data_IF_278313457498
#
_entry.id   IF_278313457498
#
_cell.length_a   1.000
_cell.length_b   1.000
_cell.length_c   1.000
_cell.angle_alpha   90.00
_cell.angle_beta   90.00
_cell.angle_gamma   90.00
#
_symmetry.space_group_name_H-M   'P 1'
#
loop_
_entity.id
_entity.type
_entity.pdbx_description
1 polymer ?
#
# COMPACT_ATOMS: atom_id res chain seq x y z
N UNK A 1 -17.21 36.48 3.84
CA UNK A 1 -16.27 35.89 5.07
C UNK A 1 -15.46 35.02 4.30
N UNK A 2 -14.21 35.00 4.46
CA UNK A 2 -13.11 33.37 4.06
C UNK A 2 -13.42 32.51 4.91
N UNK A 3 -14.52 31.57 5.00
CA UNK A 3 -14.53 30.23 5.51
C UNK A 3 -13.09 29.96 5.60
N UNK A 4 -12.38 29.49 6.38
CA UNK A 4 -11.34 29.22 7.10
C UNK A 4 -11.32 27.79 6.82
N UNK A 5 -10.73 27.22 6.44
CA UNK A 5 -10.22 25.74 6.40
C UNK A 5 -10.65 25.08 7.45
N UNK A 6 -10.91 23.74 8.18
CA UNK A 6 -11.03 23.38 9.07
C UNK A 6 -10.28 23.14 9.73
N UNK A 7 -9.17 22.99 9.42
CA UNK A 7 -7.60 22.37 10.01
C UNK A 7 -6.82 24.03 10.08
N UNK A 8 -6.98 25.09 9.38
CA UNK A 8 -6.66 26.32 9.58
C UNK A 8 -6.04 26.70 8.55
N UNK A 9 -4.79 27.61 9.04
CA UNK A 9 -3.25 27.78 8.84
C UNK A 9 -2.52 27.65 9.42
N UNK A 10 -1.27 26.57 9.00
CA UNK A 10 -0.37 26.38 9.51
C UNK A 10 0.86 27.39 9.98
N UNK A 11 0.99 27.34 11.58
CA UNK A 11 1.99 28.19 11.85
C UNK A 11 3.70 27.75 12.22
N UNK A 12 3.77 27.05 12.32
CA UNK A 12 5.38 26.07 13.06
C UNK A 12 4.77 24.61 12.89
N UNK A 13 6.03 23.92 12.81
CA UNK A 13 6.27 22.56 13.18
C UNK A 13 6.92 22.30 14.21
N UNK A 14 6.65 21.55 15.00
CA UNK A 14 6.91 21.15 16.53
C UNK A 14 8.32 19.78 16.11
N UNK A 15 9.48 19.38 16.68
CA UNK A 15 10.00 18.13 16.95
C UNK A 15 9.89 17.42 14.96
N UNK A 16 9.78 18.13 14.43
CA UNK A 16 9.68 17.00 13.03
C UNK A 16 8.24 15.66 13.19
N UNK A 17 7.06 16.34 14.24
CA UNK A 17 6.62 15.24 14.53
C UNK A 17 5.19 16.08 14.71
N UNK A 18 5.17 16.96 15.04
CA UNK A 18 3.92 17.85 14.81
C UNK A 18 3.48 19.01 13.91
N UNK A 19 2.31 19.52 13.53
CA UNK A 19 2.06 20.48 12.61
C UNK A 19 0.87 21.23 13.43
N UNK A 20 1.69 22.86 14.02
CA UNK A 20 0.65 23.07 14.63
C UNK A 20 0.19 24.43 13.80
N UNK A 21 -1.83 24.67 13.56
CA UNK A 21 -2.31 25.29 12.80
C UNK A 21 -3.19 26.11 13.74
N UNK A 22 -3.51 27.34 12.98
CA UNK A 22 -4.86 27.55 14.28
C UNK A 22 -5.96 27.89 12.86
N UNK A 23 -6.93 28.06 13.52
CA UNK A 23 -8.08 28.37 12.79
C UNK A 23 -9.07 29.04 14.04
N UNK A 24 -10.84 29.41 13.06
CA UNK A 24 -11.22 30.24 14.23
C UNK A 24 -12.03 29.70 15.89
N UNK A 25 -12.01 28.53 15.96
CA UNK A 25 -12.07 28.12 17.33
C UNK A 25 -10.66 27.97 18.07
N UNK A 26 -9.23 27.90 17.44
CA UNK A 26 -8.27 28.01 18.31
C UNK A 26 -7.17 27.65 17.66
N UNK A 27 -5.89 26.65 18.77
CA UNK A 27 -4.95 26.04 18.01
C UNK A 27 -4.93 24.45 17.66
N UNK A 28 -4.43 24.14 16.46
CA UNK A 28 -4.98 22.68 16.60
C UNK A 28 -3.83 22.28 16.39
N UNK A 29 -3.37 21.10 17.36
CA UNK A 29 -2.24 20.61 16.85
C UNK A 29 -2.50 19.25 16.19
N UNK A 30 -1.47 18.93 14.67
CA UNK A 30 -1.56 17.45 14.03
C UNK A 30 -0.73 16.12 13.60
N UNK A 31 -1.20 15.48 14.79
CA UNK A 31 0.00 14.75 14.34
C UNK A 31 0.32 13.95 12.62
N UNK A 32 1.83 14.48 12.30
CA UNK A 32 1.84 14.24 10.86
C UNK A 32 1.83 12.88 10.38
N UNK A 33 2.93 12.32 11.61
CA UNK A 33 2.37 10.43 10.96
C UNK A 33 1.53 10.08 10.92
N UNK A 34 0.40 10.04 11.68
CA UNK A 34 -1.09 9.29 11.29
C UNK A 34 -1.61 10.17 10.18
N UNK A 35 -1.33 12.08 10.23
CA UNK A 35 -1.98 12.13 9.14
C UNK A 35 -1.78 11.70 7.48
N UNK A 36 -0.12 11.41 7.82
CA UNK A 36 0.00 11.34 6.50
C UNK A 36 -0.14 10.00 6.32
N UNK A 37 -0.20 8.57 6.83
CA UNK A 37 -0.55 7.46 6.90
C UNK A 37 -2.19 7.97 6.67
N UNK A 38 -2.95 8.31 7.36
CA UNK A 38 -4.43 8.10 7.07
C UNK A 38 -4.57 9.04 5.79
N UNK A 39 -3.90 9.69 4.86
CA UNK A 39 -4.21 10.61 3.91
C UNK A 39 -3.55 9.91 2.95
N UNK A 40 -2.54 8.77 2.96
CA UNK A 40 -2.05 7.53 1.95
C UNK A 40 -2.96 6.49 2.30
N UNK A 41 -3.28 6.38 2.97
CA UNK A 41 -4.24 5.12 3.06
C UNK A 41 -5.74 5.33 2.22
N UNK A 42 -6.38 6.31 2.47
CA UNK A 42 -7.61 6.85 1.69
C UNK A 42 -7.10 7.16 0.30
N UNK A 43 -5.62 7.77 0.03
CA UNK A 43 -5.51 7.62 -1.11
C UNK A 43 -5.55 6.88 -2.39
N UNK A 44 -4.79 5.20 -1.90
CA UNK A 44 -4.48 4.10 -2.15
C UNK A 44 -6.38 3.40 -2.63
N UNK A 45 -6.93 3.58 -1.64
CA UNK A 45 -8.56 3.27 -1.35
C UNK A 45 -9.13 4.02 -2.35
N UNK A 46 -8.96 5.17 -2.80
CA UNK A 46 -9.90 6.12 -3.56
C UNK A 46 -9.34 5.75 -5.39
N UNK A 47 -7.57 5.77 -5.53
CA UNK A 47 -7.45 5.21 -6.45
C UNK A 47 -7.45 3.74 -7.41
N UNK A 48 -8.00 2.79 -6.38
CA UNK A 48 -7.60 1.33 -6.48
C UNK A 48 -9.42 1.26 -6.86
N UNK A 49 -10.29 1.81 -6.14
CA UNK A 49 -11.60 1.83 -6.82
C UNK A 49 -12.05 2.85 -7.81
N UNK A 50 -11.20 3.47 -8.20
CA UNK A 50 -11.66 4.12 -9.30
C UNK A 50 -10.76 4.07 -11.03
N UNK A 51 -9.74 3.27 -10.46
CA UNK A 51 -8.53 3.35 -11.46
C UNK A 51 -7.53 2.07 -11.22
N UNK A 52 -6.87 1.32 -12.50
CA UNK A 52 -5.62 0.92 -12.21
C UNK A 52 -4.40 1.84 -11.80
N UNK A 53 -4.01 1.30 -10.70
CA UNK A 53 -2.55 2.12 -9.99
C UNK A 53 -1.70 2.70 -11.26
N UNK A 54 -1.75 3.32 -11.65
CA UNK A 54 0.03 4.13 -12.02
C UNK A 54 1.03 2.84 -11.90
N UNK A 55 1.73 2.23 -12.81
CA UNK A 55 3.10 1.79 -12.34
C UNK A 55 4.18 2.18 -12.70
N UNK A 56 5.02 2.26 -11.96
CA UNK A 56 6.09 2.44 -11.95
C UNK A 56 7.45 1.45 -12.50
N UNK A 57 8.04 1.32 -13.18
CA UNK A 57 8.96 0.82 -13.81
C UNK A 57 10.26 0.71 -12.99
N UNK A 58 11.01 -0.38 -12.47
CA UNK A 58 11.58 -0.70 -11.93
C UNK A 58 13.52 -0.33 -12.92
N UNK A 59 14.24 0.36 -12.07
CA UNK A 59 15.40 0.27 -13.13
C UNK A 59 16.03 -1.10 -12.74
N UNK A 60 15.90 -1.96 -11.75
CA UNK A 60 16.81 -3.17 -11.37
C UNK A 60 15.14 -3.85 -10.70
N UNK A 61 14.94 -4.95 -11.87
CA UNK A 61 14.18 -6.19 -11.34
C UNK A 61 14.12 -6.28 -9.91
N UNK A 62 13.68 -6.48 -9.22
CA UNK A 62 13.58 -7.38 -7.95
C UNK A 62 13.25 -8.48 -7.81
N UNK A 63 14.14 -9.65 -7.38
CA UNK A 63 14.13 -10.92 -7.67
C UNK A 63 13.35 -11.91 -6.16
N UNK A 64 12.70 -12.58 -6.37
CA UNK A 64 12.19 -12.91 -5.38
C UNK A 64 11.66 -14.46 -5.27
N UNK A 65 12.59 -14.80 -4.32
CA UNK A 65 12.59 -16.26 -4.29
C UNK A 65 11.27 -17.13 -3.42
N UNK A 66 10.62 -17.78 -3.94
CA UNK A 66 9.26 -18.68 -3.75
C UNK A 66 9.01 -19.76 -3.92
N UNK A 67 8.12 -20.67 -2.75
CA UNK A 67 8.42 -22.32 -3.43
C UNK A 67 7.78 -22.25 -4.57
N UNK A 68 7.53 -23.51 -5.02
CA UNK A 68 7.06 -24.08 -6.52
C UNK A 68 5.41 -23.41 -6.29
N UNK A 69 4.76 -24.31 -5.17
CA UNK A 69 3.31 -23.75 -4.67
C UNK A 69 2.79 -22.40 -4.79
N UNK A 70 3.87 -21.37 -4.49
CA UNK A 70 3.48 -19.82 -4.36
C UNK A 70 3.97 -19.80 -6.17
N UNK A 71 4.61 -20.07 -6.80
CA UNK A 71 5.10 -19.57 -7.84
C UNK A 71 3.95 -20.14 -8.63
N UNK A 72 2.95 -21.12 -8.60
CA UNK A 72 2.23 -22.16 -9.14
C UNK A 72 0.95 -20.46 -8.94
N UNK A 73 0.43 -20.67 -7.32
CA UNK A 73 -0.46 -19.57 -6.83
C UNK A 73 -0.85 -18.52 -7.51
N UNK A 74 1.09 -17.70 -7.73
CA UNK A 74 1.08 -16.08 -8.67
C UNK A 74 0.80 -16.95 -9.82
N UNK A 75 0.78 -17.67 -10.68
CA UNK A 75 0.56 -17.55 -12.17
C UNK A 75 -1.25 -17.98 -12.32
N UNK A 76 -2.00 -18.08 -10.98
CA UNK A 76 -3.23 -18.62 -11.24
C UNK A 76 -4.02 -17.00 -10.88
N UNK A 77 -2.91 -16.05 -10.44
CA UNK A 77 -3.88 -14.88 -9.75
C UNK A 77 -2.92 -13.70 -9.82
N UNK A 78 -2.26 -14.00 -11.61
CA UNK A 78 -1.21 -12.63 -11.85
C UNK A 78 -2.78 -11.57 -12.09
N UNK A 79 -3.41 -11.95 -12.64
CA UNK A 79 -4.73 -11.07 -12.64
C UNK A 79 -4.61 -9.86 -11.69
N UNK A 80 -4.80 -10.15 -10.17
CA UNK A 80 -4.56 -9.62 -9.25
C UNK A 80 -3.64 -8.58 -8.58
N UNK A 81 -2.52 -9.50 -9.17
CA UNK A 81 -0.88 -8.60 -9.44
C UNK A 81 -0.95 -7.39 -10.24
N UNK A 82 -2.14 -7.82 -11.19
CA UNK A 82 -2.10 -6.41 -12.46
C UNK A 82 -3.07 -5.48 -11.71
N UNK A 83 -4.30 -5.75 -10.99
CA UNK A 83 -5.18 -4.74 -10.78
C UNK A 83 -4.55 -3.75 -9.50
N UNK A 84 -3.54 -4.59 -9.23
CA UNK A 84 -2.93 -3.97 -7.61
C UNK A 84 -1.79 -2.93 -8.47
N UNK A 85 -1.49 -2.57 -9.77
CA UNK A 85 -0.63 -1.63 -10.23
C UNK A 85 0.89 -2.92 -10.45
N UNK A 86 1.01 -4.05 -10.30
CA UNK A 86 2.48 -4.79 -9.73
C UNK A 86 2.76 -4.86 -11.29
N UNK A 87 3.62 -5.02 -12.06
CA UNK A 87 4.09 -6.44 -13.18
C UNK A 87 5.45 -7.25 -12.69
N UNK A 88 4.63 -8.13 -12.72
CA UNK A 88 5.59 -9.33 -11.87
C UNK A 88 5.59 -10.29 -13.02
N UNK A 89 6.58 -11.55 -13.26
CA UNK A 89 6.58 -12.38 -13.92
C UNK A 89 7.59 -13.61 -13.39
N UNK A 90 6.94 -14.76 -13.71
CA UNK A 90 7.83 -16.42 -13.48
C UNK A 90 9.32 -16.21 -14.05
N UNK A 91 10.23 -15.88 -13.45
CA UNK A 91 12.05 -15.90 -14.27
C UNK A 91 12.51 -17.46 -13.65
N UNK A 92 11.99 -18.23 -13.10
CA UNK A 92 12.02 -19.61 -12.73
C UNK A 92 11.38 -20.53 -12.18
N UNK A 93 11.35 -21.59 -11.78
CA UNK A 93 10.43 -22.45 -10.85
C UNK A 93 10.21 -22.05 -9.79
N UNK A 94 11.55 -21.51 -8.88
CA UNK A 94 11.12 -20.81 -7.62
C UNK A 94 11.52 -19.07 -7.46
N UNK A 95 10.99 -18.51 -8.82
CA UNK A 95 11.86 -17.46 -9.00
C UNK A 95 10.62 -16.41 -9.28
N UNK A 96 10.42 -15.22 -8.78
CA UNK A 96 9.59 -14.63 -9.24
C UNK A 96 10.13 -12.75 -9.77
N UNK A 97 9.83 -12.31 -10.57
CA UNK A 97 10.62 -10.94 -11.14
C UNK A 97 9.32 -9.96 -10.78
N UNK A 98 10.34 -8.97 -10.15
CA UNK A 98 8.92 -7.61 -10.27
C UNK A 98 9.47 -6.86 -11.04
N UNK A 99 9.32 -6.51 -11.84
CA UNK A 99 9.58 -5.32 -12.85
C UNK A 99 8.77 -3.86 -12.66
N UNK A 100 7.79 -3.41 -12.32
CA UNK A 100 7.07 -2.56 -12.01
C UNK A 100 5.68 -2.87 -10.57
N UNK A 101 5.76 -1.82 -9.74
CA UNK A 101 5.34 -1.60 -8.62
C UNK A 101 4.48 -0.12 -9.12
N UNK A 102 3.88 -0.39 -8.35
CA UNK A 102 2.59 1.02 -8.18
C UNK A 102 3.23 2.32 -7.31
N UNK A 103 2.88 3.58 -8.36
CA UNK A 103 3.46 4.44 -7.69
C UNK A 103 3.82 4.76 -6.21
N UNK A 104 2.46 4.74 -5.55
CA UNK A 104 3.11 4.69 -4.14
C UNK A 104 3.04 4.18 -3.46
N UNK A 105 3.73 2.73 -3.56
CA UNK A 105 4.18 2.32 -3.15
C UNK A 105 5.94 2.54 -3.48
N UNK A 106 6.23 2.94 -4.41
CA UNK A 106 7.88 3.69 -5.09
C UNK A 106 9.15 3.06 -3.43
N UNK A 107 8.72 3.29 -2.67
CA UNK A 107 9.79 3.28 -1.45
C UNK A 107 9.02 2.02 -0.15
N UNK A 108 8.04 1.27 -0.46
CA UNK A 108 8.25 0.42 0.34
C UNK A 108 8.62 -0.61 -0.10
N UNK A 109 8.95 -1.97 1.19
CA UNK A 109 9.10 -3.38 0.87
C UNK A 109 8.28 -4.09 -0.20
N UNK A 110 8.43 -3.75 -1.49
CA UNK A 110 7.76 -4.78 -2.30
C UNK A 110 7.98 -6.24 -2.27
N UNK A 111 9.14 -6.63 -2.46
CA UNK A 111 9.50 -8.13 -1.61
C UNK A 111 8.31 -8.61 -0.32
N UNK A 112 8.52 -7.78 0.70
CA UNK A 112 7.87 -8.44 1.31
C UNK A 112 6.31 -8.27 1.48
N UNK A 113 5.65 -7.05 0.70
CA UNK A 113 4.34 -7.09 0.53
C UNK A 113 4.18 -8.32 -0.93
N UNK A 114 5.11 -8.72 -1.30
CA UNK A 114 4.26 -9.83 -2.82
C UNK A 114 4.13 -10.98 -1.89
N UNK A 115 5.45 -11.15 -0.82
CA UNK A 115 5.13 -12.70 0.04
C UNK A 115 3.57 -12.76 0.66
N UNK A 116 3.32 -11.18 1.33
CA UNK A 116 2.25 -11.02 2.16
C UNK A 116 0.95 -11.15 1.50
N UNK A 117 1.29 -10.29 0.11
CA UNK A 117 -0.32 -10.66 -0.82
C UNK A 117 -0.54 -12.26 -1.44
N UNK A 118 0.42 -13.34 -1.66
CA UNK A 118 0.79 -14.61 -1.66
C UNK A 118 0.28 -15.54 -0.62
N UNK A 119 0.76 -14.82 0.48
CA UNK A 119 0.09 -15.89 2.18
C UNK A 119 -1.25 -15.74 2.10
N UNK A 120 -1.80 -14.34 1.80
CA UNK A 120 -3.50 -13.96 2.17
C UNK A 120 -3.95 -14.85 0.83
N UNK A 121 -3.96 -14.91 -0.38
CA UNK A 121 -4.13 -15.95 -1.44
C UNK A 121 -4.20 -16.70 -1.26
N UNK A 122 -3.25 -17.75 -0.83
CA UNK A 122 -2.81 -19.15 -0.09
C UNK A 122 -3.93 -19.65 0.54
N UNK A 123 -4.36 -18.59 2.28
CA UNK A 123 -5.18 -18.92 2.60
C UNK A 123 -6.91 -18.47 2.14
N UNK A 124 -6.86 -17.81 1.22
CA UNK A 124 -8.08 -17.03 0.89
C UNK A 124 -8.62 -18.13 -0.73
N UNK A 125 -7.59 -18.89 -0.80
CA UNK A 125 -7.86 -19.38 -2.19
C UNK A 125 -8.04 -20.65 -1.92
N UNK A 126 -8.72 -21.16 -0.54
CA UNK A 126 -9.47 -22.13 -0.24
C UNK A 126 -11.04 -22.04 -0.38
N UNK A 127 -11.55 -20.73 -0.72
CA UNK A 127 -12.65 -20.07 -0.52
C UNK A 127 -12.80 -19.11 -1.89
N UNK A 128 -13.12 -19.76 -2.90
CA UNK A 128 -13.23 -19.15 -4.27
C UNK A 128 -13.81 -17.62 -4.29
N UNK A 129 -13.84 -16.62 -3.83
CA UNK A 129 -14.38 -15.18 -3.87
C UNK A 129 -13.00 -13.95 -3.28
N UNK A 130 -12.02 -14.15 -3.81
CA UNK A 130 -10.68 -13.74 -4.04
C UNK A 130 -11.22 -11.97 -4.55
N UNK A 131 -12.46 -11.83 -5.47
CA UNK A 131 -13.16 -10.48 -5.20
C UNK A 131 -13.17 -9.91 -4.25
N UNK A 132 -14.07 -10.55 -3.26
CA UNK A 132 -14.96 -10.25 -1.73
C UNK A 132 -13.23 -9.96 -1.24
N UNK A 133 -12.23 -10.31 -1.19
CA UNK A 133 -11.10 -10.14 -0.30
C UNK A 133 -10.16 -9.36 -1.17
N UNK A 134 -10.36 -8.40 -1.82
CA UNK A 134 -9.51 -7.39 -2.40
C UNK A 134 -9.66 -6.07 -1.56
N UNK A 135 -10.50 -6.27 -0.75
CA UNK A 135 -10.67 -5.22 0.87
C UNK A 135 -9.32 -5.87 1.35
N UNK A 136 -9.62 -6.76 2.01
CA UNK A 136 -8.61 -7.63 2.63
C UNK A 136 -7.02 -7.29 2.25
N UNK A 137 -7.00 -7.61 0.97
CA UNK A 137 -5.19 -7.52 0.24
C UNK A 137 -4.75 -6.23 0.58
N UNK A 138 -5.87 -4.99 0.53
CA UNK A 138 -5.82 -3.74 0.46
C UNK A 138 -5.55 -2.95 1.50
N UNK A 139 -5.80 -3.31 2.75
CA UNK A 139 -5.60 -3.07 4.14
C UNK A 139 -3.92 -3.64 4.13
N UNK A 140 -3.40 -4.59 4.14
CA UNK A 140 -2.04 -5.76 3.68
C UNK A 140 -1.31 -4.47 3.40
N UNK A 141 -1.82 -3.72 2.14
CA UNK A 141 -0.50 -3.26 1.16
C UNK A 141 -0.62 -1.74 1.95
N UNK A 142 -1.71 -1.30 2.57
CA UNK A 142 -1.86 -0.02 3.04
C UNK A 142 -0.80 -0.10 4.55
N UNK A 143 -0.64 -0.96 4.84
CA UNK A 143 0.13 -1.13 6.43
C UNK A 143 1.80 -1.57 5.50
N UNK A 144 2.05 -1.59 4.26
CA UNK A 144 3.27 -1.58 3.64
C UNK A 144 4.12 -0.48 2.92
N UNK A 145 3.10 0.42 3.01
CA UNK A 145 3.15 1.91 2.33
C UNK A 145 4.67 2.19 3.20
N UNK A 146 5.14 3.28 2.56
CA UNK A 146 6.97 3.77 3.17
C UNK A 146 6.95 4.09 4.87
N UNK A 147 6.20 4.08 5.99
CA UNK A 147 5.96 4.14 7.01
C UNK A 147 5.55 3.43 7.95
N UNK A 148 4.77 1.62 7.08
CA UNK A 148 4.59 1.22 7.61
C UNK A 148 5.08 0.01 8.82
N UNK A 149 4.81 0.35 10.49
CA UNK A 149 5.07 -0.95 10.69
C UNK A 149 3.97 -2.00 10.78
N UNK A 150 4.81 -2.94 11.42
CA UNK A 150 3.95 -4.54 11.33
C UNK A 150 3.20 -4.05 11.53
N UNK A 151 2.11 -5.03 11.10
CA UNK A 151 0.59 -5.80 11.63
C UNK A 151 0.38 -5.73 12.75
N UNK A 152 1.30 -6.38 13.62
CA UNK A 152 0.79 -6.95 14.84
C UNK A 152 0.78 -5.36 15.76
N UNK A 153 0.68 -4.46 15.43
CA UNK A 153 0.57 -2.90 15.82
C UNK A 153 -0.97 -2.46 15.94
N UNK A 154 -1.46 -3.01 14.91
CA UNK A 154 -2.86 -2.56 14.06
C UNK A 154 -4.29 -3.14 15.13
N UNK A 155 -4.30 -2.84 15.86
CA UNK A 155 -5.67 -3.15 17.17
C UNK A 155 -6.43 -2.22 17.52
#
# INVERSE_FOLDING_TARGET
MRDSPPLGFALAQFKGAYILAENLEGLVLVDMHAAHERITYEQLKMKLIDQVPAAQPLVVPIMLDVTDSEANLFENHQDVFGQLGFSISRAGHTVLAIRAVPEVLKKADNAGLVRDVLADLAELGRSDRIAEHIESVLSTIACHGPYGEPASHCR
#
